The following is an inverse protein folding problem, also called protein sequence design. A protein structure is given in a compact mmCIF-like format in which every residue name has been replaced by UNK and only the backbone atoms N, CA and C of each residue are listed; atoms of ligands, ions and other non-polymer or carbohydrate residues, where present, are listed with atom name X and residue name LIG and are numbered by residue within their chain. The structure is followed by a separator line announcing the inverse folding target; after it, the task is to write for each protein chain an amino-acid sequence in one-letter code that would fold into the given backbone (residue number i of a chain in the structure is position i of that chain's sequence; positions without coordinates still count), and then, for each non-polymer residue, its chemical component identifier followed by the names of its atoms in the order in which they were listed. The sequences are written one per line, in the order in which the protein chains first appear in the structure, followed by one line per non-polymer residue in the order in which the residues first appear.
data_IF_599749766556
#
_entry.id   IF_599749766556
#
_cell.length_a   1.000
_cell.length_b   1.000
_cell.length_c   1.000
_cell.angle_alpha   90.00
_cell.angle_beta   90.00
_cell.angle_gamma   90.00
#
_symmetry.space_group_name_H-M   'P 1'
#
loop_
_entity.id
_entity.type
_entity.pdbx_description
1 polymer ?
#
# COMPACT_ATOMS: atom_id res chain seq x y z
N UNK A 1 -21.27 17.76 -32.12
CA UNK A 1 -20.62 16.23 -31.47
C UNK A 1 -19.56 16.60 -31.11
N UNK A 2 -19.16 16.93 -29.24
CA UNK A 2 -17.91 16.95 -29.03
C UNK A 2 -17.14 15.61 -28.67
N UNK A 3 -15.95 15.52 -29.72
CA UNK A 3 -15.00 14.17 -29.23
C UNK A 3 -14.62 13.92 -28.03
N UNK A 4 -15.01 13.08 -27.15
CA UNK A 4 -14.34 12.94 -25.32
C UNK A 4 -13.22 13.03 -26.10
N UNK A 5 -12.20 14.03 -25.68
CA UNK A 5 -11.27 13.54 -25.08
C UNK A 5 -10.49 12.60 -24.24
N UNK A 6 -9.74 11.83 -24.93
CA UNK A 6 -8.99 10.89 -24.09
C UNK A 6 -8.13 11.00 -22.84
N UNK A 7 -8.26 11.33 -21.92
CA UNK A 7 -6.99 11.40 -20.90
C UNK A 7 -6.38 10.93 -20.50
N UNK A 8 -5.05 10.74 -21.49
CA UNK A 8 -4.04 9.91 -20.80
C UNK A 8 -3.20 10.27 -19.83
N UNK A 9 -3.49 9.01 -18.73
CA UNK A 9 -3.07 9.18 -17.45
C UNK A 9 -1.76 8.74 -17.65
N UNK A 10 -0.68 9.70 -16.58
CA UNK A 10 1.06 10.32 -16.41
C UNK A 10 1.30 8.39 -15.40
N UNK A 11 0.55 8.28 -14.72
CA UNK A 11 0.42 6.96 -13.52
C UNK A 11 -0.75 5.96 -13.32
N UNK A 12 -1.15 5.13 -13.15
CA UNK A 12 -2.32 4.15 -12.53
C UNK A 12 -1.88 3.93 -11.22
N UNK A 13 -2.60 3.53 -10.48
CA UNK A 13 -1.95 2.72 -9.54
C UNK A 13 -2.92 0.74 -9.77
N UNK A 14 -1.41 0.47 -9.56
CA UNK A 14 -1.78 -1.41 -10.16
C UNK A 14 -2.16 -2.30 -8.50
N UNK A 15 -3.27 -2.62 -8.85
CA UNK A 15 -3.96 -3.09 -7.79
C UNK A 15 -4.09 -4.81 -8.54
N UNK A 16 -3.94 -5.95 -7.65
CA UNK A 16 -4.95 -6.80 -8.25
C UNK A 16 -5.37 -7.57 -6.74
N UNK A 17 -5.84 -8.93 -6.45
CA UNK A 17 -6.57 -9.23 -5.99
C UNK A 17 -5.42 -9.53 -4.62
N UNK A 18 -4.44 -9.26 -4.87
CA UNK A 18 -3.36 -9.53 -3.00
C UNK A 18 -4.30 -8.30 -2.04
N UNK A 19 -4.14 -7.36 -3.09
CA UNK A 19 -4.41 -6.07 -2.05
C UNK A 19 -5.96 -5.96 -1.79
N UNK A 20 -6.35 -7.21 -2.35
CA UNK A 20 -7.97 -7.38 -1.64
C UNK A 20 -7.59 -8.16 -0.67
N UNK A 21 -7.00 -8.91 -0.82
CA UNK A 21 -7.06 -9.81 0.19
C UNK A 21 -6.46 -9.32 1.48
N UNK A 22 -5.38 -8.42 1.16
CA UNK A 22 -4.44 -7.74 2.38
C UNK A 22 -5.25 -6.58 3.38
N UNK A 23 -6.50 -6.39 2.62
CA UNK A 23 -7.34 -5.20 3.62
C UNK A 23 -8.14 -5.94 4.40
N UNK A 24 -8.91 -7.37 3.94
CA UNK A 24 -9.99 -7.56 4.84
C UNK A 24 -9.48 -8.18 6.46
N UNK A 25 -8.59 -8.19 6.45
CA UNK A 25 -8.00 -8.80 8.11
C UNK A 25 -7.88 -7.48 9.20
N UNK A 26 -7.19 -6.00 8.46
CA UNK A 26 -7.31 -5.09 8.92
C UNK A 26 -8.93 -4.83 9.92
N UNK A 27 -9.67 -4.89 8.59
CA UNK A 27 -11.02 -4.35 8.73
C UNK A 27 -12.04 -5.30 9.51
N UNK A 28 -11.79 -6.87 8.95
CA UNK A 28 -12.55 -7.66 10.04
C UNK A 28 -12.26 -7.44 11.87
N UNK A 29 -10.63 -7.26 12.00
CA UNK A 29 -10.24 -7.44 13.12
C UNK A 29 -10.57 -6.00 13.70
N UNK A 30 -11.29 -4.48 12.96
CA UNK A 30 -11.66 -3.30 14.14
C UNK A 30 -10.26 -2.91 14.40
N UNK A 31 -9.15 -3.40 13.78
CA UNK A 31 -7.68 -2.62 13.90
C UNK A 31 -6.99 -1.87 12.79
N UNK A 32 -7.46 -1.11 12.64
CA UNK A 32 -7.40 0.07 11.04
C UNK A 32 -6.58 0.95 11.38
N UNK A 33 -5.61 1.18 12.15
CA UNK A 33 -4.78 2.36 12.50
C UNK A 33 -3.16 1.32 12.62
N UNK A 34 -2.08 1.72 13.05
CA UNK A 34 -1.02 1.55 12.85
C UNK A 34 -1.10 0.28 13.68
N UNK A 35 -0.56 -0.70 13.62
CA UNK A 35 -0.72 -2.35 14.17
C UNK A 35 -0.14 -3.05 13.52
N UNK A 36 -0.13 -4.77 14.14
CA UNK A 36 0.45 -5.72 13.15
C UNK A 36 0.39 -5.65 11.91
N UNK A 37 0.07 -5.56 11.13
CA UNK A 37 0.38 -5.24 10.05
C UNK A 37 1.07 -4.47 9.00
N UNK A 38 1.39 -3.16 9.51
CA UNK A 38 2.35 -2.29 9.77
C UNK A 38 3.63 -2.71 10.31
N UNK A 39 3.94 -3.94 10.85
CA UNK A 39 5.16 -4.37 11.73
C UNK A 39 5.75 -5.32 10.58
N UNK A 40 4.44 -6.18 9.70
CA UNK A 40 4.73 -7.38 9.26
C UNK A 40 4.99 -6.58 7.57
N UNK A 41 4.65 -5.45 7.51
CA UNK A 41 5.24 -4.43 5.87
C UNK A 41 7.02 -4.00 5.95
N UNK A 42 6.93 -3.61 7.92
CA UNK A 42 8.34 -2.98 7.76
C UNK A 42 9.20 -4.13 7.68
N UNK A 43 9.05 -5.40 8.22
CA UNK A 43 10.05 -6.51 8.04
C UNK A 43 9.97 -6.97 6.25
N UNK A 44 9.00 -7.28 5.89
CA UNK A 44 9.10 -7.66 4.66
C UNK A 44 10.27 -6.41 3.83
N UNK A 45 9.78 -5.17 3.92
CA UNK A 45 10.59 -3.66 2.90
C UNK A 45 11.55 -4.24 3.53
N UNK A 46 12.28 -4.41 4.63
CA UNK A 46 13.72 -4.50 5.08
C UNK A 46 14.46 -5.43 4.41
N UNK A 47 13.68 -6.86 4.91
CA UNK A 47 13.86 -8.32 3.85
C UNK A 47 13.84 -8.09 2.24
N UNK A 48 13.44 -7.24 1.73
CA UNK A 48 13.45 -7.23 0.32
C UNK A 48 14.42 -6.40 0.20
N UNK A 49 14.67 -5.67 0.53
CA UNK A 49 15.83 -4.47 0.19
C UNK A 49 16.98 -4.64 1.01
N UNK A 50 17.44 -5.97 1.83
CA UNK A 50 18.61 -6.69 2.21
C UNK A 50 18.87 -5.86 3.39
N UNK A 51 18.17 -4.83 4.27
CA UNK A 51 18.46 -3.68 5.41
C UNK A 51 18.21 -4.65 6.22
N UNK A 52 19.21 -4.14 7.59
CA UNK A 52 18.61 -4.10 8.63
C UNK A 52 16.96 -3.62 9.58
N UNK A 53 16.46 -2.39 8.97
CA UNK A 53 15.49 -1.63 9.79
C UNK A 53 14.70 -1.46 8.96
N UNK A 54 13.38 -1.10 8.41
CA UNK A 54 12.64 -0.73 7.54
C UNK A 54 11.03 0.11 8.89
N UNK A 55 11.27 1.27 8.72
CA UNK A 55 9.82 2.40 9.19
C UNK A 55 9.32 2.84 8.19
N UNK A 56 7.20 2.43 8.61
CA UNK A 56 6.74 2.93 7.50
C UNK A 56 6.04 4.28 8.38
N UNK A 57 6.22 5.34 7.64
CA UNK A 57 5.73 6.87 8.15
C UNK A 57 4.42 7.00 6.85
N UNK A 58 3.16 7.91 7.37
CA UNK A 58 2.49 8.20 6.59
C UNK A 58 2.62 8.79 5.33
N UNK A 59 3.99 9.21 5.31
CA UNK A 59 4.65 9.91 3.82
C UNK A 59 5.92 9.92 3.72
N UNK A 60 6.31 9.95 2.62
CA UNK A 60 8.27 10.01 2.06
C UNK A 60 8.39 11.81 2.57
N UNK A 61 7.53 12.51 3.38
CA UNK A 61 8.00 13.99 3.65
C UNK A 61 8.28 13.69 4.60
N UNK A 62 7.72 13.07 5.95
CA UNK A 62 7.81 12.94 7.20
C UNK A 62 8.34 11.56 8.08
#
# INVERSE_FOLDING_TARGET
MIEKRKIIQVAEPYFDEREWEAIKEPIKSGWVTQGPKVAEFEQAFAQKHGVKHGIATTSCTT
#
